data_IF_686860551725
#
_entry.id   IF_686860551725
#
_cell.length_a   1.000
_cell.length_b   1.000
_cell.length_c   1.000
_cell.angle_alpha   90.00
_cell.angle_beta   90.00
_cell.angle_gamma   90.00
#
_symmetry.space_group_name_H-M   'P 1'
#
loop_
_entity.id
_entity.type
_entity.pdbx_description
1 polymer ?
#
# COMPACT_ATOMS: atom_id res chain seq x y z
N UNK A 1 -0.26 -25.83 -16.13
CA UNK A 1 1.50 -25.74 -15.27
C UNK A 1 1.63 -24.55 -14.70
N UNK A 2 2.45 -24.46 -14.37
CA UNK A 2 3.48 -23.44 -13.56
C UNK A 2 3.64 -22.44 -14.47
N UNK A 3 3.92 -22.36 -15.77
CA UNK A 3 4.11 -21.61 -16.74
C UNK A 3 2.04 -20.70 -17.17
N UNK A 4 1.27 -21.48 -17.17
CA UNK A 4 0.12 -20.74 -17.14
C UNK A 4 -0.55 -19.92 -15.81
N UNK A 5 0.02 -20.22 -14.61
CA UNK A 5 0.20 -19.67 -13.78
C UNK A 5 0.46 -18.26 -13.09
N UNK A 6 1.70 -18.29 -14.03
CA UNK A 6 2.68 -17.43 -13.90
C UNK A 6 2.24 -16.01 -14.62
N UNK A 7 1.73 -16.78 -16.24
CA UNK A 7 1.49 -15.97 -17.49
C UNK A 7 -0.06 -14.83 -16.47
N UNK A 8 -1.38 -15.77 -15.60
CA UNK A 8 -2.18 -15.88 -15.50
C UNK A 8 -2.17 -14.21 -14.05
N UNK A 9 -0.93 -14.61 -13.23
CA UNK A 9 -0.63 -13.73 -12.32
C UNK A 9 0.24 -12.36 -12.79
N UNK A 10 0.73 -12.62 -13.60
CA UNK A 10 1.71 -11.21 -14.53
C UNK A 10 -0.07 -10.66 -15.28
N UNK A 11 -0.76 -11.48 -15.58
CA UNK A 11 -1.69 -10.61 -16.62
C UNK A 11 -2.52 -9.60 -15.31
N UNK A 12 -2.50 -10.32 -13.88
CA UNK A 12 -3.39 -9.41 -13.10
C UNK A 12 -2.56 -8.73 -12.15
N UNK A 13 -1.22 -8.43 -12.01
CA UNK A 13 -0.31 -7.11 -12.00
C UNK A 13 -0.55 -6.55 -13.20
N UNK A 14 -0.61 -7.06 -14.29
CA UNK A 14 -0.90 -5.49 -15.24
C UNK A 14 -1.85 -5.23 -15.47
N UNK A 15 -3.02 -5.81 -14.98
CA UNK A 15 -4.76 -5.54 -15.17
C UNK A 15 -5.05 -4.33 -13.83
N UNK A 16 -4.29 -4.47 -13.00
CA UNK A 16 -4.17 -3.62 -11.53
C UNK A 16 -3.00 -2.43 -11.38
N UNK A 17 -2.17 -2.67 -12.47
CA UNK A 17 -1.24 -1.67 -12.34
C UNK A 17 -0.20 -1.30 -11.31
N UNK A 18 0.03 -2.43 -10.85
CA UNK A 18 1.00 -2.93 -9.95
C UNK A 18 2.48 -2.02 -10.17
N UNK A 19 2.50 -1.93 -8.68
CA UNK A 19 3.90 -0.91 -8.77
C UNK A 19 5.19 -1.85 -9.09
N UNK A 20 6.40 -1.52 -10.23
CA UNK A 20 7.45 -1.87 -10.07
C UNK A 20 8.43 -2.27 -9.11
N UNK A 21 8.64 -0.96 -8.06
CA UNK A 21 9.66 -0.32 -6.96
C UNK A 21 8.78 0.17 -6.13
N UNK A 22 9.29 -0.12 -4.89
CA UNK A 22 8.85 0.62 -3.67
C UNK A 22 9.84 1.25 -2.84
N UNK A 23 9.49 2.74 -2.94
CA UNK A 23 10.64 3.44 -1.30
C UNK A 23 10.33 3.46 -0.46
N UNK A 24 11.31 3.22 0.51
CA UNK A 24 10.79 3.93 2.10
C UNK A 24 11.51 4.68 2.40
N UNK A 25 11.10 5.88 3.44
CA UNK A 25 11.50 6.48 3.94
C UNK A 25 11.49 6.82 5.52
N UNK A 26 12.51 6.56 6.62
CA UNK A 26 11.88 6.75 7.85
C UNK A 26 11.74 8.08 8.07
N UNK A 27 12.11 9.20 7.50
CA UNK A 27 11.96 10.57 7.94
C UNK A 27 10.21 11.11 6.79
N UNK A 28 10.22 10.02 6.34
CA UNK A 28 8.48 10.04 5.06
C UNK A 28 9.32 11.24 3.58
N UNK A 29 8.13 11.59 3.00
CA UNK A 29 8.76 11.88 1.85
C UNK A 29 7.40 13.10 1.25
N UNK A 30 8.53 14.02 0.96
CA UNK A 30 7.57 15.33 0.88
C UNK A 30 7.29 15.54 -0.67
N UNK A 31 6.01 16.63 -0.95
CA UNK A 31 6.24 16.12 -2.86
C UNK A 31 7.45 16.91 -3.32
N UNK A 32 8.30 17.64 -2.69
CA UNK A 32 9.70 17.87 -3.58
C UNK A 32 9.96 16.70 -3.67
N UNK A 33 10.06 15.56 -2.82
CA UNK A 33 10.85 13.90 -2.98
C UNK A 33 10.01 13.10 -4.10
N UNK A 34 8.76 13.67 -4.35
CA UNK A 34 7.22 13.29 -5.05
C UNK A 34 8.28 13.36 -6.55
N UNK A 35 8.55 14.79 -6.48
CA UNK A 35 8.65 15.67 -8.08
C UNK A 35 10.24 15.06 -7.96
N UNK A 36 10.65 14.63 -7.92
CA UNK A 36 12.29 14.41 -7.88
C UNK A 36 12.33 13.15 -8.63
N UNK A 37 11.72 12.16 -7.67
CA UNK A 37 11.47 10.42 -7.82
C UNK A 37 10.54 10.64 -9.64
N UNK A 38 9.83 11.20 -9.65
CA UNK A 38 8.95 11.34 -11.25
C UNK A 38 9.59 12.23 -11.78
N UNK A 39 10.66 12.89 -12.03
CA UNK A 39 11.78 12.97 -13.08
C UNK A 39 13.07 12.19 -13.60
N UNK A 40 12.65 11.42 -12.55
CA UNK A 40 13.57 10.17 -13.17
C UNK A 40 13.39 9.64 -14.38
N UNK A 41 14.78 9.66 -15.25
CA UNK A 41 14.47 8.93 -16.44
C UNK A 41 14.04 7.57 -16.35
N UNK A 42 13.22 6.65 -16.72
CA UNK A 42 12.46 5.56 -17.15
C UNK A 42 11.76 5.10 -15.89
N UNK A 43 11.39 6.63 -15.30
CA UNK A 43 10.11 6.48 -14.54
C UNK A 43 8.51 6.80 -15.46
N UNK A 44 7.67 6.10 -15.21
CA UNK A 44 6.54 5.94 -16.11
C UNK A 44 5.36 7.16 -14.89
N UNK A 45 5.14 6.47 -13.66
CA UNK A 45 4.43 7.31 -12.87
C UNK A 45 5.36 6.55 -11.41
N UNK A 46 4.57 7.75 -10.65
CA UNK A 46 5.05 7.86 -8.96
C UNK A 46 3.46 7.87 -8.45
N UNK A 47 3.54 7.01 -7.34
CA UNK A 47 1.99 7.37 -6.79
C UNK A 47 2.61 7.44 -5.08
N UNK A 48 2.17 8.34 -3.94
CA UNK A 48 2.89 8.57 -2.78
C UNK A 48 1.59 8.34 -2.03
N UNK A 49 2.01 7.37 -1.15
CA UNK A 49 0.99 6.88 -0.42
C UNK A 49 1.25 7.08 1.25
N UNK A 50 0.63 6.61 1.93
CA UNK A 50 0.60 6.79 3.69
C UNK A 50 -0.09 5.63 4.10
N UNK A 51 0.33 5.06 5.22
CA UNK A 51 0.50 4.19 6.00
C UNK A 51 0.86 3.90 7.82
N UNK A 52 -0.28 3.70 8.55
CA UNK A 52 0.16 3.46 9.94
C UNK A 52 -0.21 2.00 10.34
N UNK A 53 0.60 1.82 11.16
CA UNK A 53 0.41 0.31 11.65
C UNK A 53 -0.12 0.38 12.93
N UNK A 54 -1.30 -0.71 13.27
CA UNK A 54 -1.77 -0.61 14.08
C UNK A 54 -2.63 -1.83 15.00
N UNK A 55 -3.68 -2.06 16.52
CA UNK A 55 -4.21 -3.27 15.99
C UNK A 55 -5.40 -2.84 15.66
N UNK A 56 -6.25 -3.84 15.22
CA UNK A 56 -7.55 -4.41 15.22
C UNK A 56 -8.21 -5.03 16.27
N UNK A 57 -9.48 -4.36 17.14
CA UNK A 57 -9.68 -4.77 17.90
C UNK A 57 -10.86 -5.47 18.03
N UNK A 58 -10.60 -6.83 18.13
CA UNK A 58 -11.51 -8.15 18.49
C UNK A 58 -11.52 -8.84 19.57
N UNK A 59 -12.05 -10.42 19.19
CA UNK A 59 -11.53 -11.16 20.57
C UNK A 59 -10.01 -11.67 20.32
N UNK A 60 -9.51 -11.87 19.65
CA UNK A 60 -8.17 -11.80 19.36
C UNK A 60 -7.37 -10.72 18.69
N UNK A 61 -7.45 -9.89 19.01
CA UNK A 61 -6.58 -8.28 18.51
C UNK A 61 -5.69 -8.98 17.45
N UNK A 62 -5.22 -8.55 16.29
CA UNK A 62 -4.70 -8.37 15.25
C UNK A 62 -3.59 -7.24 14.76
N UNK A 63 -2.60 -7.38 14.21
CA UNK A 63 -1.86 -6.21 13.51
C UNK A 63 -2.26 -6.18 11.92
N UNK A 64 -2.88 -4.61 12.19
CA UNK A 64 -3.17 -4.06 10.74
C UNK A 64 -2.12 -2.90 10.40
N UNK A 65 -2.17 -3.11 8.94
CA UNK A 65 -1.93 -1.72 8.42
C UNK A 65 -2.86 -0.93 7.50
N UNK A 66 -2.88 0.52 7.84
CA UNK A 66 -4.18 1.47 7.54
C UNK A 66 -3.73 1.52 6.33
N UNK A 67 -3.76 1.52 4.81
CA UNK A 67 -3.50 2.74 3.72
C UNK A 67 -4.17 3.67 3.43
N UNK A 68 -3.67 4.93 3.54
CA UNK A 68 -4.64 5.92 2.44
C UNK A 68 -5.32 5.16 0.88
N UNK A 69 -6.24 5.12 0.63
CA UNK A 69 -6.97 5.26 -0.66
C UNK A 69 -6.50 6.48 -1.71
N UNK A 70 -6.05 6.28 -3.08
CA UNK A 70 -5.88 6.86 -3.71
C UNK A 70 -7.13 8.01 -4.33
N UNK A 71 -7.09 8.98 -4.59
CA UNK A 71 -8.10 10.10 -4.90
C UNK A 71 -9.21 9.35 -6.03
N UNK A 72 -8.63 8.65 -6.67
CA UNK A 72 -9.59 8.08 -8.22
C UNK A 72 -9.24 6.65 -7.86
N UNK A 73 -10.09 6.02 -6.79
CA UNK A 73 -9.37 4.41 -6.58
C UNK A 73 -9.97 3.66 -7.76
N UNK A 74 -10.93 3.81 -8.09
CA UNK A 74 -11.41 2.59 -9.25
C UNK A 74 -11.13 3.48 -10.65
N UNK A 75 -9.88 4.38 -11.29
CA UNK A 75 -9.44 4.51 -12.11
C UNK A 75 -8.64 3.91 -13.16
N UNK A 76 -8.60 3.06 -14.07
CA UNK A 76 -7.58 2.31 -14.40
C UNK A 76 -6.15 2.81 -14.41
N UNK A 77 -5.78 3.60 -14.48
CA UNK A 77 -4.62 4.76 -14.23
C UNK A 77 -4.47 4.52 -12.91
N UNK A 78 -4.86 4.05 -11.75
CA UNK A 78 -4.43 4.00 -10.70
C UNK A 78 -3.56 3.06 -9.88
N UNK A 79 -2.32 3.31 -9.96
CA UNK A 79 -1.50 2.44 -9.23
C UNK A 79 -1.73 1.06 -7.93
N UNK A 80 -1.34 0.09 -8.16
CA UNK A 80 -2.12 -0.81 -6.94
C UNK A 80 -3.86 -0.99 -6.96
N UNK A 81 -4.08 -0.73 -8.01
CA UNK A 81 -5.72 -0.77 -7.72
C UNK A 81 -6.40 -1.77 -6.97
N UNK A 82 -7.04 -1.83 -6.48
CA UNK A 82 -8.11 -2.59 -5.71
C UNK A 82 -8.83 -3.76 -6.30
N UNK A 83 -8.65 -4.48 -6.15
CA UNK A 83 -9.75 -5.86 -6.49
C UNK A 83 -11.21 -5.75 -5.64
N UNK A 84 -12.31 -5.16 -5.44
CA UNK A 84 -13.33 -5.22 -4.77
C UNK A 84 -14.04 -6.47 -5.20
N UNK A 85 -14.17 -7.31 -3.78
CA UNK A 85 -14.59 -8.69 -4.03
C UNK A 85 -16.14 -8.77 -3.58
N UNK A 86 -16.49 -7.67 -2.39
CA UNK A 86 -17.95 -7.39 -1.85
C UNK A 86 -18.06 -6.26 -1.62
N UNK A 87 -19.08 -5.54 -1.68
CA UNK A 87 -19.30 -3.89 -1.48
C UNK A 87 -18.89 -2.81 -2.47
N UNK A 88 -18.24 -2.04 -1.66
CA UNK A 88 -17.39 -1.02 -2.23
C UNK A 88 -16.36 -0.33 -1.81
N UNK A 89 -15.36 0.52 -2.57
CA UNK A 89 -14.60 1.19 -1.85
C UNK A 89 -15.36 2.72 -1.18
N UNK A 90 -14.20 2.66 0.04
CA UNK A 90 -14.78 3.89 0.79
C UNK A 90 -14.72 5.27 0.20
N UNK A 91 -16.10 6.12 0.73
CA UNK A 91 -16.41 7.30 0.47
C UNK A 91 -16.64 8.10 0.82
N UNK A 92 -16.68 8.01 2.56
CA UNK A 92 -16.97 8.48 3.52
C UNK A 92 -15.80 8.49 4.54
N UNK A 93 -15.13 9.22 5.56
CA UNK A 93 -14.25 9.32 6.03
C UNK A 93 -14.13 8.00 7.18
N UNK A 94 -15.57 7.90 7.60
CA UNK A 94 -15.21 6.97 8.42
C UNK A 94 -16.23 5.32 7.89
N UNK A 95 -15.54 5.56 6.84
CA UNK A 95 -15.54 3.76 6.15
C UNK A 95 -14.17 3.47 5.95
N UNK A 96 -13.81 2.27 5.48
CA UNK A 96 -13.23 1.51 5.07
C UNK A 96 -13.53 0.23 4.31
N UNK A 97 -12.13 -0.37 3.75
CA UNK A 97 -11.95 -1.79 3.01
C UNK A 97 -11.55 -2.33 3.13
N UNK A 98 -11.36 -3.52 3.82
CA UNK A 98 -10.39 -4.56 4.53
C UNK A 98 -10.14 -5.58 3.59
N UNK A 99 -9.21 -6.12 3.99
CA UNK A 99 -8.30 -7.15 3.44
C UNK A 99 -9.65 -8.46 3.23
N UNK A 100 -9.49 -9.34 2.32
CA UNK A 100 -10.39 -10.43 2.27
C UNK A 100 -10.49 -11.41 3.34
N UNK A 101 -8.87 -11.81 3.79
CA UNK A 101 -8.50 -12.87 4.62
C UNK A 101 -8.78 -12.79 5.71
N UNK A 102 -9.23 -11.45 6.38
CA UNK A 102 -9.51 -10.97 7.38
C UNK A 102 -10.99 -11.68 7.51
N UNK A 103 -11.86 -11.62 7.06
CA UNK A 103 -12.99 -11.91 6.82
C UNK A 103 -13.06 -13.60 7.17
N UNK A 104 -12.46 -14.11 6.95
CA UNK A 104 -12.21 -16.06 6.91
C UNK A 104 -12.02 -16.11 8.18
N UNK A 105 -10.92 -15.62 8.77
CA UNK A 105 -9.86 -15.81 9.74
C UNK A 105 -10.37 -15.09 11.31
N UNK A 106 -10.96 -14.04 10.84
CA UNK A 106 -11.09 -13.03 11.93
C UNK A 106 -13.13 -12.88 11.97
N UNK A 107 -13.47 -13.34 11.34
CA UNK A 107 -15.22 -12.90 10.80
C UNK A 107 -15.95 -11.60 10.60
N UNK A 108 -14.89 -10.87 10.39
CA UNK A 108 -15.51 -9.40 10.19
C UNK A 108 -16.19 -9.40 8.43
N UNK A 109 -17.35 -8.67 8.31
CA UNK A 109 -18.16 -8.85 7.47
C UNK A 109 -18.83 -7.46 6.63
N UNK A 110 -19.20 -6.76 5.80
CA UNK A 110 -19.84 -5.82 5.22
C UNK A 110 -20.49 -5.17 5.82
N UNK A 111 -20.53 -4.02 6.42
CA UNK A 111 -21.81 -3.44 7.37
C UNK A 111 -21.21 -3.24 8.59
N UNK A 112 -20.49 -4.34 9.46
CA UNK A 112 -19.84 -4.40 10.31
C UNK A 112 -18.93 -3.17 11.12
N UNK A 113 -18.58 -2.58 12.13
CA UNK A 113 -17.97 -1.67 12.86
C UNK A 113 -16.29 -2.33 12.90
N UNK A 114 -15.40 -1.43 12.61
CA UNK A 114 -14.29 -1.74 12.98
C UNK A 114 -13.52 -0.83 14.07
N UNK A 115 -12.57 -1.47 14.44
CA UNK A 115 -12.18 -0.35 15.65
C UNK A 115 -11.03 -0.51 15.41
N UNK A 116 -10.24 0.44 15.68
CA UNK A 116 -7.99 0.75 15.78
C UNK A 116 -7.97 0.97 17.39
N UNK A 117 -6.77 0.49 17.38
CA UNK A 117 -6.13 1.09 18.93
C UNK A 117 -4.60 0.91 18.44
N UNK A 118 -3.87 1.57 19.15
CA UNK A 118 -2.36 2.10 18.77
C UNK A 118 -2.22 0.47 19.11
N UNK A 119 -0.51 -0.09 18.52
CA UNK A 119 0.03 -1.47 18.76
C UNK A 119 0.83 -0.89 20.26
N UNK A 120 1.47 0.37 20.36
CA UNK A 120 2.24 0.28 21.34
C UNK A 120 1.31 1.29 22.40
N UNK A 121 1.38 0.71 23.70
CA UNK A 121 0.51 1.73 24.54
C UNK A 121 0.51 2.60 25.13
N UNK A 122 1.60 3.20 24.60
CA UNK A 122 2.16 4.64 24.73
C UNK A 122 2.34 5.61 23.79
N UNK A 123 1.75 5.25 22.74
CA UNK A 123 1.29 5.71 21.38
C UNK A 123 -0.19 6.23 21.50
N UNK A 124 -0.60 7.14 20.72
CA UNK A 124 -1.90 7.78 20.42
C UNK A 124 -2.14 7.65 18.71
N UNK A 125 -3.05 6.67 18.62
CA UNK A 125 -3.30 6.59 17.75
C UNK A 125 -4.55 8.25 16.70
N UNK A 126 -4.84 8.59 17.90
CA UNK A 126 -5.27 10.32 17.18
C UNK A 126 -4.13 11.13 16.99
N UNK A 127 -3.00 11.36 16.96
CA UNK A 127 -1.95 11.40 16.73
C UNK A 127 -1.78 11.04 14.97
N UNK A 128 -1.61 10.25 14.41
CA UNK A 128 -1.55 9.55 13.36
C UNK A 128 -2.78 9.70 12.15
N UNK A 129 -3.87 9.16 12.64
CA UNK A 129 -5.41 9.09 12.09
C UNK A 129 -6.72 10.01 13.07
N UNK A 130 -7.60 10.41 12.15
CA UNK A 130 -8.31 11.68 12.51
C UNK A 130 -9.47 10.62 13.29
N UNK A 131 -9.88 9.58 12.35
CA UNK A 131 -10.76 8.44 12.96
C UNK A 131 -10.37 7.01 13.17
N UNK A 132 -10.79 6.34 14.37
CA UNK A 132 -9.96 4.81 14.94
C UNK A 132 -11.36 4.26 14.60
N UNK A 133 -12.96 4.62 14.34
CA UNK A 133 -13.75 3.69 14.16
C UNK A 133 -14.37 3.70 12.73
N UNK A 134 -13.92 2.71 12.11
CA UNK A 134 -14.78 2.72 10.66
C UNK A 134 -15.91 1.73 10.25
N UNK A 135 -16.51 1.96 9.62
CA UNK A 135 -17.82 1.03 8.84
C UNK A 135 -17.06 0.21 7.96
N UNK A 136 -16.99 -1.30 7.67
CA UNK A 136 -16.60 -1.90 6.35
C UNK A 136 -17.72 -1.86 5.63
N UNK A 137 -17.06 -0.95 4.31
CA UNK A 137 -18.11 -0.88 3.52
C UNK A 137 -17.67 -1.97 2.08
N UNK A 138 -16.53 -2.37 2.18
CA UNK A 138 -16.15 -3.35 1.06
C UNK A 138 -15.24 -4.11 1.58
N UNK A 139 -14.96 -5.63 0.66
CA UNK A 139 -13.86 -6.20 1.05
C UNK A 139 -12.74 -6.79 -0.14
N UNK A 140 -11.98 -6.77 -0.01
CA UNK A 140 -10.84 -5.86 -1.04
C UNK A 140 -9.47 -6.94 -1.56
N UNK A 141 -8.86 -7.23 -2.74
CA UNK A 141 -7.37 -7.89 -2.88
C UNK A 141 -6.83 -6.59 -3.21
N UNK A 142 -5.55 -6.10 -2.61
CA UNK A 142 -4.35 -5.71 -2.98
C UNK A 142 -3.35 -6.50 -3.86
N UNK A 143 -2.66 -6.04 -4.94
CA UNK A 143 -1.83 -6.54 -5.93
C UNK A 143 -0.60 -6.27 -4.95
N UNK A 144 -0.42 -5.90 -3.81
CA UNK A 144 0.70 -5.85 -3.41
C UNK A 144 0.64 -7.10 -2.36
N UNK A 145 -0.23 -7.62 -2.28
CA UNK A 145 -0.13 -8.84 -1.39
C UNK A 145 -0.79 -9.73 -1.66
N UNK A 146 -0.64 -10.77 -2.80
CA UNK A 146 -0.79 -11.99 -3.52
C UNK A 146 -0.39 -12.97 -2.72
N UNK A 147 0.74 -13.19 -2.18
CA UNK A 147 0.93 -14.04 -0.82
C UNK A 147 -0.11 -13.99 0.17
N UNK A 148 -0.92 -15.14 0.15
CA UNK A 148 -2.39 -15.27 0.71
C UNK A 148 -1.89 -15.30 2.51
N UNK A 149 -0.51 -15.90 2.77
CA UNK A 149 -0.29 -16.12 4.11
C UNK A 149 0.65 -14.98 4.30
N UNK A 150 1.20 -14.15 4.08
CA UNK A 150 2.44 -13.12 4.51
C UNK A 150 1.94 -11.33 3.97
N UNK A 151 1.26 -10.88 5.19
CA UNK A 151 1.14 -9.17 5.01
C UNK A 151 2.30 -7.95 4.89
N UNK A 152 3.07 -9.01 4.92
CA UNK A 152 4.41 -7.64 5.22
C UNK A 152 5.05 -7.92 6.63
N UNK A 153 6.26 -7.29 7.09
CA UNK A 153 6.98 -6.82 8.42
C UNK A 153 6.35 -5.66 8.76
N UNK A 154 6.30 -5.62 10.13
CA UNK A 154 6.54 -4.15 10.55
C UNK A 154 6.93 -3.80 12.23
N UNK A 155 7.27 -2.72 12.67
CA UNK A 155 8.41 -2.64 13.83
C UNK A 155 7.66 -2.75 14.89
N UNK A 156 6.21 -3.42 14.94
CA UNK A 156 5.45 -3.32 15.99
C UNK A 156 5.48 -4.74 16.04
N UNK A 157 4.63 -5.31 17.65
CA UNK A 157 4.49 -5.99 18.03
C UNK A 157 5.43 -7.51 17.27
N UNK A 158 4.96 -8.95 17.11
CA UNK A 158 5.50 -9.43 16.64
C UNK A 158 6.50 -9.45 15.27
N UNK A 159 6.16 -8.58 14.72
CA UNK A 159 7.47 -7.66 13.42
C UNK A 159 6.40 -8.18 11.83
N UNK A 160 5.11 -8.90 12.38
CA UNK A 160 4.36 -9.47 11.32
C UNK A 160 2.96 -8.76 10.90
N UNK A 161 2.69 -8.41 9.81
CA UNK A 161 1.47 -7.64 9.81
C UNK A 161 0.17 -9.05 9.40
N UNK A 162 -1.25 -9.25 9.88
CA UNK A 162 -2.15 -10.34 9.94
C UNK A 162 -3.01 -9.46 8.92
N UNK A 163 -3.26 -8.04 8.62
CA UNK A 163 -4.22 -7.68 7.49
C UNK A 163 -4.02 -6.49 6.91
N UNK A 164 -4.24 -5.83 6.35
CA UNK A 164 -5.09 -4.45 5.59
C UNK A 164 -5.96 -3.67 6.05
N UNK A 165 -6.15 -2.32 5.67
CA UNK A 165 -7.55 -1.77 5.78
C UNK A 165 -6.90 -0.67 4.94
N UNK A 166 -8.03 -0.14 3.89
CA UNK A 166 -7.90 1.21 3.02
C UNK A 166 -8.95 2.05 3.69
N UNK A 167 -8.74 3.40 4.00
CA UNK A 167 -9.33 4.13 4.41
C UNK A 167 -8.79 5.79 3.31
N UNK A 168 -10.28 6.21 3.13
CA UNK A 168 -10.34 7.89 2.40
C UNK A 168 -8.54 8.92 3.16
N UNK A 169 -7.77 9.16 2.21
CA UNK A 169 -6.18 9.97 2.90
C UNK A 169 -6.51 11.31 3.59
N UNK A 170 -7.79 11.68 4.04
CA UNK A 170 -8.16 13.06 4.35
C UNK A 170 -8.45 12.34 6.31
N UNK A 171 -8.17 10.76 6.35
CA UNK A 171 -7.82 10.25 7.50
C UNK A 171 -6.42 10.59 8.16
N UNK A 172 -5.54 11.01 7.16
CA UNK A 172 -4.07 10.43 8.14
C UNK A 172 -3.59 12.32 8.39
N UNK A 173 -3.60 12.49 9.32
CA UNK A 173 -2.69 13.55 10.10
C UNK A 173 -1.55 14.37 9.43
N UNK A 174 -0.21 13.37 9.30
CA UNK A 174 0.93 13.83 8.78
C UNK A 174 0.75 14.32 7.32
N UNK A 175 1.44 15.27 7.10
CA UNK A 175 2.17 15.96 5.70
C UNK A 175 2.71 15.17 4.74
N UNK A 176 3.88 14.55 5.27
CA UNK A 176 4.51 13.68 4.53
C UNK A 176 3.65 12.40 4.10
N UNK A 177 4.21 11.45 3.28
CA UNK A 177 4.34 10.03 2.25
C UNK A 177 4.77 9.32 3.35
N UNK A 178 4.66 8.08 3.65
CA UNK A 178 5.46 6.89 3.78
C UNK A 178 5.95 6.11 2.99
N UNK A 179 5.12 6.38 2.19
CA UNK A 179 5.89 5.17 0.79
C UNK A 179 5.75 5.84 -0.41
N UNK A 180 6.68 5.54 -1.62
CA UNK A 180 6.43 5.94 -3.01
C UNK A 180 6.41 4.70 -3.72
N UNK A 181 4.82 4.41 -4.69
CA UNK A 181 5.26 3.44 -5.40
C UNK A 181 5.53 3.85 -6.83
N UNK A 182 6.73 2.93 -7.53
CA UNK A 182 7.17 3.79 -8.75
C UNK A 182 7.10 2.51 -9.74
N UNK A 183 6.39 2.96 -11.23
CA UNK A 183 6.17 2.37 -12.10
C UNK A 183 7.24 2.20 -13.21
N UNK A 184 7.95 1.32 -13.89
CA UNK A 184 9.19 1.64 -15.00
C UNK A 184 8.39 2.12 -16.26
N UNK A 185 8.61 3.06 -17.52
CA UNK A 185 8.56 2.87 -18.46
C UNK A 185 8.81 1.53 -19.01
N UNK A 186 7.83 0.77 -19.79
CA UNK A 186 7.93 -0.62 -20.70
C UNK A 186 7.30 -1.89 -19.78
N UNK A 187 7.79 -1.42 -18.33
CA UNK A 187 7.38 -2.80 -17.75
C UNK A 187 5.72 -3.36 -17.69
N UNK A 188 5.14 -2.69 -18.04
CA UNK A 188 3.51 -2.88 -18.40
C UNK A 188 3.58 -3.81 -19.73
N UNK A 189 4.46 -3.83 -20.95
CA UNK A 189 4.77 -4.91 -22.27
C UNK A 189 5.35 -6.42 -21.54
N UNK A 190 6.00 -5.77 -20.06
CA UNK A 190 6.63 -7.32 -20.07
C UNK A 190 5.60 -8.47 -18.69
N UNK A 191 6.35 -9.82 -18.95
CA UNK A 191 6.01 -11.00 -17.65
C UNK A 191 6.93 -10.38 -16.89
N UNK A 192 6.25 -10.27 -15.82
CA UNK A 192 7.19 -9.80 -14.22
C UNK A 192 7.72 -11.16 -13.97
N UNK A 193 7.74 -12.10 -14.56
CA UNK A 193 8.39 -13.16 -14.21
C UNK A 193 9.55 -13.50 -15.45
N UNK A 194 10.37 -12.59 -15.77
CA UNK A 194 10.98 -12.63 -16.84
C UNK A 194 12.35 -12.05 -16.64
N UNK A 195 13.46 -12.30 -17.11
CA UNK A 195 14.86 -11.60 -17.15
C UNK A 195 14.69 -10.39 -17.47
N UNK A 196 14.28 -10.04 -18.78
CA UNK A 196 13.81 -8.82 -19.17
C UNK A 196 13.28 -7.87 -18.24
N UNK A 197 12.16 -8.20 -17.18
CA UNK A 197 11.36 -7.26 -16.51
C UNK A 197 12.42 -7.40 -14.95
N UNK A 198 13.18 -8.07 -14.71
CA UNK A 198 14.35 -8.17 -13.79
C UNK A 198 15.13 -6.88 -13.92
N UNK A 199 15.75 -7.21 -15.60
CA UNK A 199 16.89 -6.17 -15.84
C UNK A 199 16.34 -4.33 -15.30
N UNK A 200 14.96 -4.28 -16.02
CA UNK A 200 14.29 -2.97 -16.23
C UNK A 200 14.41 -2.44 -14.88
N UNK A 201 14.12 -3.67 -14.02
CA UNK A 201 13.34 -3.43 -12.58
C UNK A 201 14.89 -2.41 -11.86
N UNK A 202 15.85 -3.47 -11.75
CA UNK A 202 17.42 -3.20 -11.72
C UNK A 202 17.77 -1.97 -12.11
N UNK A 203 17.31 -1.32 -13.47
CA UNK A 203 18.09 -0.38 -13.98
C UNK A 203 17.24 0.75 -13.13
N UNK A 204 15.61 0.58 -13.03
CA UNK A 204 15.27 1.94 -12.20
C UNK A 204 15.33 1.99 -10.74
N UNK A 205 16.10 0.77 -9.98
CA UNK A 205 16.50 1.03 -8.70
C UNK A 205 17.72 1.26 -8.53
N UNK A 206 19.03 1.41 -9.57
CA UNK A 206 19.59 1.94 -9.98
C UNK A 206 19.76 3.59 -10.02
N UNK A 207 18.84 4.01 -11.20
CA UNK A 207 18.46 5.36 -11.76
C UNK A 207 17.72 5.74 -9.98
N UNK A 208 17.17 5.43 -9.31
CA UNK A 208 16.26 6.23 -8.21
C UNK A 208 17.60 6.14 -7.20
N UNK A 209 18.69 5.50 -6.73
CA UNK A 209 19.21 5.51 -5.70
C UNK A 209 20.09 6.87 -5.94
N UNK A 210 20.37 7.71 -6.60
CA UNK A 210 21.08 8.68 -6.06
C UNK A 210 20.12 9.86 -5.82
N UNK A 211 18.96 10.11 -6.34
CA UNK A 211 17.96 10.70 -5.97
C UNK A 211 17.22 10.36 -4.34
N UNK A 212 17.83 9.28 -3.77
CA UNK A 212 17.24 8.99 -2.40
C UNK A 212 18.43 9.41 -1.56
N UNK A 213 20.04 9.46 -1.73
CA UNK A 213 20.87 9.91 -1.31
C UNK A 213 20.89 11.44 -1.10
N UNK A 214 21.10 12.28 -2.39
CA UNK A 214 20.59 13.85 -2.40
C UNK A 214 19.68 14.37 -1.60
N UNK A 215 18.60 13.85 -1.78
CA UNK A 215 17.07 14.09 -0.89
C UNK A 215 17.56 13.93 0.79
N UNK A 216 17.95 12.53 0.78
CA UNK A 216 19.01 12.84 2.41
C UNK A 216 19.52 13.82 2.89
N UNK A 217 20.16 13.79 1.98
CA UNK A 217 21.60 15.33 2.43
C UNK A 217 20.73 16.29 2.58
N UNK A 218 19.91 16.59 1.54
CA UNK A 218 18.83 18.41 1.61
C UNK A 218 18.27 18.17 3.01
N UNK A 219 18.20 17.35 3.43
CA UNK A 219 17.17 17.14 4.84
C UNK A 219 17.95 17.11 5.89
N UNK A 220 19.27 16.86 6.36
CA UNK A 220 20.04 17.55 7.08
C UNK A 220 20.59 19.00 7.39
N UNK A 221 20.63 19.34 6.27
CA UNK A 221 20.79 21.02 6.57
C UNK A 221 19.88 21.82 7.18
#
# INVERSE_FOLDING_TARGET
TGDDMRDTASDYYTEYNSMDVKLLSTLGFSEKDVAAVQAVSGVKQVYAGKFVDCLTLCHDNFLTRVFSLPQHPDSPETMNRLRVLEGRLPEAADECAIDQNVTDKYGFRVGQTLTLSPADPLDDLENDLENTVYTIVGMVNSPMYVDMTRRGSTTVGDGSLDAYIYVPEENFTAEYYTELYVTAEGSDALNCYTDEYDELAKALKAALEPVGVARGDDRME
#
